data_IF_847427658813
#
_entry.id   IF_847427658813
#
_cell.length_a   1.000
_cell.length_b   1.000
_cell.length_c   1.000
_cell.angle_alpha   90.00
_cell.angle_beta   90.00
_cell.angle_gamma   90.00
#
_symmetry.space_group_name_H-M   'P 1'
#
loop_
_entity.id
_entity.type
_entity.pdbx_description
1 polymer ?
#
# COMPACT_ATOMS: atom_id res chain seq x y z
N UNK A 1 -5.87 24.53 -13.45
CA UNK A 1 -5.94 23.25 -12.45
C UNK A 1 -7.07 23.60 -11.53
N UNK A 2 -7.79 24.26 -11.36
CA UNK A 2 -9.29 23.87 -10.81
C UNK A 2 -9.85 23.47 -12.17
N UNK A 3 -9.94 24.55 -13.38
CA UNK A 3 -10.81 24.38 -14.11
C UNK A 3 -10.88 22.90 -14.75
N UNK A 4 -9.52 21.99 -15.12
CA UNK A 4 -9.27 20.79 -15.45
C UNK A 4 -10.05 20.05 -14.70
N UNK A 5 -9.73 20.18 -13.38
CA UNK A 5 -10.71 19.19 -12.51
C UNK A 5 -12.12 18.68 -13.13
N UNK A 6 -13.02 20.45 -12.84
CA UNK A 6 -14.26 20.85 -13.37
C UNK A 6 -14.86 20.51 -14.60
N UNK A 7 -13.84 20.68 -15.76
CA UNK A 7 -14.20 19.31 -16.69
C UNK A 7 -14.18 18.20 -16.43
N UNK A 8 -13.33 17.46 -15.85
CA UNK A 8 -13.11 16.02 -15.40
C UNK A 8 -14.90 15.81 -14.53
N UNK A 9 -14.83 16.52 -13.60
CA UNK A 9 -15.90 16.16 -13.02
C UNK A 9 -17.94 16.25 -13.65
N UNK A 10 -17.73 17.42 -14.79
CA UNK A 10 -18.61 17.29 -16.10
C UNK A 10 -18.85 16.09 -16.55
N UNK A 11 -17.39 15.36 -16.86
CA UNK A 11 -17.73 14.67 -17.63
C UNK A 11 -18.38 13.45 -17.12
N UNK A 12 -17.90 12.85 -15.45
CA UNK A 12 -18.68 12.30 -14.58
C UNK A 12 -20.25 12.64 -14.28
N UNK A 13 -20.41 13.54 -15.03
CA UNK A 13 -21.90 13.89 -14.82
C UNK A 13 -22.33 14.70 -13.53
N UNK A 14 -21.74 15.37 -12.89
CA UNK A 14 -21.98 16.10 -11.68
C UNK A 14 -22.37 17.29 -12.32
N UNK A 15 -23.52 18.10 -11.58
CA UNK A 15 -24.01 19.02 -11.97
C UNK A 15 -23.34 20.49 -12.05
N UNK A 16 -24.19 20.95 -12.88
CA UNK A 16 -22.97 22.69 -13.06
C UNK A 16 -23.30 23.38 -11.50
N UNK A 17 -24.48 22.94 -11.05
CA UNK A 17 -24.12 23.76 -9.93
C UNK A 17 -22.88 23.25 -8.61
N UNK A 18 -23.06 21.98 -8.44
CA UNK A 18 -22.04 21.45 -7.55
C UNK A 18 -20.58 21.84 -7.83
N UNK A 19 -20.07 21.64 -9.59
CA UNK A 19 -19.04 21.71 -10.23
C UNK A 19 -18.96 23.68 -9.90
N UNK A 20 -19.37 24.19 -10.22
CA UNK A 20 -19.65 25.61 -9.60
C UNK A 20 -18.88 26.15 -8.20
N UNK A 21 -19.52 25.32 -7.05
CA UNK A 21 -19.12 25.72 -5.74
C UNK A 21 -17.82 24.86 -5.68
N UNK A 22 -17.50 23.85 -6.16
CA UNK A 22 -16.09 23.31 -5.91
C UNK A 22 -15.28 24.28 -6.94
N UNK A 23 -15.37 25.07 -7.89
CA UNK A 23 -14.51 25.60 -8.60
C UNK A 23 -13.90 27.03 -7.70
N UNK A 24 -15.43 27.42 -6.86
CA UNK A 24 -15.68 28.78 -5.85
C UNK A 24 -14.60 28.31 -4.75
N UNK A 25 -14.70 26.87 -4.13
CA UNK A 25 -14.14 26.35 -2.86
C UNK A 25 -12.62 26.41 -3.62
N UNK A 26 -12.09 26.22 -4.92
CA UNK A 26 -10.55 26.02 -5.36
C UNK A 26 -10.45 27.22 -5.85
N UNK A 27 -10.59 28.11 -5.65
CA UNK A 27 -10.26 29.71 -6.20
C UNK A 27 -10.12 30.72 -5.84
N UNK A 28 -9.16 31.55 -5.73
CA UNK A 28 -8.91 32.83 -4.94
C UNK A 28 -9.44 32.73 -3.42
N UNK A 29 -8.69 31.87 -2.70
CA UNK A 29 -8.55 31.42 -1.55
C UNK A 29 -7.34 32.35 -0.75
N UNK A 30 -8.00 33.14 0.16
CA UNK A 30 -6.84 34.02 1.05
C UNK A 30 -6.51 33.04 1.98
N UNK A 31 -4.90 32.78 2.40
CA UNK A 31 -4.07 31.94 3.16
C UNK A 31 -3.20 33.02 3.55
N UNK A 32 -3.04 32.74 5.19
CA UNK A 32 -2.07 33.32 6.16
C UNK A 32 -1.61 32.66 7.03
N UNK A 33 -0.16 32.39 7.46
CA UNK A 33 0.51 31.54 8.42
C UNK A 33 -0.03 31.95 9.84
N UNK A 34 -0.23 31.90 10.92
CA UNK A 34 -0.29 31.80 12.24
C UNK A 34 0.70 31.36 13.09
N UNK A 35 1.98 32.11 13.41
CA UNK A 35 2.67 31.54 14.78
C UNK A 35 2.93 31.49 15.79
N UNK A 36 1.93 31.59 17.19
CA UNK A 36 1.81 32.28 18.19
C UNK A 36 0.65 33.46 18.13
N UNK A 37 1.18 34.70 18.30
CA UNK A 37 0.53 35.66 17.94
C UNK A 37 0.60 36.83 16.55
N UNK A 38 2.14 35.82 15.63
CA UNK A 38 2.38 36.85 15.02
C UNK A 38 1.32 36.26 13.76
N UNK A 39 0.89 36.47 12.82
CA UNK A 39 0.33 36.41 11.69
C UNK A 39 1.57 37.11 9.93
N UNK A 40 1.12 35.94 9.11
CA UNK A 40 1.99 36.32 8.05
C UNK A 40 1.27 37.68 7.17
N UNK A 41 1.76 38.13 6.55
CA UNK A 41 0.61 38.89 5.19
C UNK A 41 -0.21 37.87 4.60
N UNK A 42 -1.25 37.88 3.73
CA UNK A 42 -2.50 37.24 3.36
C UNK A 42 -1.91 37.09 1.88
N UNK A 43 -1.93 35.67 1.32
CA UNK A 43 -1.69 35.48 -0.08
C UNK A 43 -3.19 34.45 -0.57
N UNK A 44 -3.80 35.03 -1.70
CA UNK A 44 -4.38 34.20 -2.67
C UNK A 44 -3.86 33.07 -3.33
N UNK A 45 -4.83 31.85 -3.52
CA UNK A 45 -4.50 31.08 -3.99
C UNK A 45 -5.47 30.51 -4.80
N UNK A 46 -5.45 30.01 -6.04
CA UNK A 46 -6.06 29.32 -6.84
C UNK A 46 -5.38 27.47 -7.38
N UNK A 47 -4.50 27.55 -6.47
CA UNK A 47 -4.26 26.39 -6.76
C UNK A 47 -3.89 25.25 -6.05
N UNK A 48 -4.33 23.65 -6.17
CA UNK A 48 -3.99 22.72 -4.72
C UNK A 48 -5.13 22.81 -4.15
N UNK A 49 -6.09 21.82 -3.59
CA UNK A 49 -6.71 21.44 -2.10
C UNK A 49 -5.80 21.86 -1.39
N UNK A 50 -7.10 22.88 -0.23
CA UNK A 50 -6.23 22.86 1.34
C UNK A 50 -6.41 21.65 2.01
N UNK A 51 -4.75 21.54 2.55
CA UNK A 51 -4.66 20.68 3.30
C UNK A 51 -5.30 20.75 4.63
N UNK A 52 -5.48 18.85 4.79
CA UNK A 52 -6.36 19.09 6.11
C UNK A 52 -8.26 19.32 5.98
N UNK A 53 -8.36 19.40 4.94
CA UNK A 53 -9.77 19.46 3.98
C UNK A 53 -10.19 18.16 3.83
N UNK A 54 -11.52 17.97 4.24
CA UNK A 54 -12.04 16.76 4.04
C UNK A 54 -12.25 16.40 2.22
N UNK A 55 -12.78 17.21 1.74
CA UNK A 55 -12.66 17.29 -0.18
C UNK A 55 -11.25 17.13 -0.02
N UNK A 56 -10.63 17.33 0.20
CA UNK A 56 -9.44 17.44 -0.72
C UNK A 56 -9.05 16.40 -1.28
N UNK A 57 -8.88 15.18 -0.53
CA UNK A 57 -8.10 13.60 -0.77
C UNK A 57 -9.55 13.39 -1.66
N UNK A 58 -10.63 13.69 -1.77
CA UNK A 58 -11.71 13.02 -3.11
C UNK A 58 -11.50 13.96 -4.22
N UNK A 59 -11.40 14.91 -4.10
CA UNK A 59 -10.66 15.35 -5.13
C UNK A 59 -9.64 15.20 -5.68
N UNK A 60 -8.60 15.22 -5.17
CA UNK A 60 -7.74 14.06 -5.70
C UNK A 60 -7.72 13.04 -6.44
N UNK A 61 -8.51 12.00 -5.89
CA UNK A 61 -8.99 10.90 -6.43
C UNK A 61 -9.83 11.33 -7.80
N UNK A 62 -10.97 11.77 -7.89
CA UNK A 62 -11.83 12.26 -9.20
C UNK A 62 -10.60 13.20 -10.12
N UNK A 63 -9.51 14.07 -9.95
CA UNK A 63 -8.65 14.41 -10.11
C UNK A 63 -7.68 13.47 -11.27
N UNK A 64 -7.68 12.00 -10.58
CA UNK A 64 -6.44 11.01 -11.22
C UNK A 64 -7.23 10.08 -11.56
N UNK A 65 -8.51 10.06 -11.33
CA UNK A 65 -9.95 9.15 -12.08
C UNK A 65 -9.24 8.07 -13.12
N UNK A 66 -8.64 8.88 -14.51
CA UNK A 66 -8.57 8.67 -15.59
C UNK A 66 -7.07 8.04 -16.29
N UNK A 67 -6.48 8.47 -15.17
CA UNK A 67 -5.40 7.65 -14.97
C UNK A 67 -5.31 5.99 -15.21
N UNK A 68 -5.21 5.60 -16.11
CA UNK A 68 -5.58 4.20 -16.55
C UNK A 68 -4.61 3.51 -17.38
N UNK A 69 -4.11 2.18 -17.35
CA UNK A 69 -3.06 1.93 -17.99
C UNK A 69 -3.78 1.40 -19.67
N UNK A 70 -2.61 1.81 -20.44
CA UNK A 70 -3.17 1.81 -21.97
C UNK A 70 -2.88 0.23 -22.58
N UNK A 71 -2.00 -0.49 -21.88
CA UNK A 71 -1.58 -2.06 -22.14
C UNK A 71 -2.39 -2.83 -21.53
N UNK A 72 -3.01 -4.34 -21.87
CA UNK A 72 -2.93 -5.36 -21.21
C UNK A 72 -2.28 -5.91 -19.86
N UNK A 73 -1.11 -5.71 -20.70
CA UNK A 73 -0.11 -6.32 -19.92
C UNK A 73 0.71 -5.20 -18.43
N UNK A 74 -0.05 -4.49 -18.66
CA UNK A 74 0.32 -3.31 -17.45
C UNK A 74 -0.72 -2.90 -16.44
N UNK A 75 -0.25 -2.42 -15.52
CA UNK A 75 -1.32 -2.15 -13.94
C UNK A 75 -0.67 -1.11 -13.53
N UNK A 76 -1.81 -0.09 -13.31
CA UNK A 76 -1.26 1.35 -13.00
C UNK A 76 -1.93 1.40 -11.47
N UNK A 77 -0.97 1.35 -9.80
CA UNK A 77 -1.61 1.11 -8.65
C UNK A 77 -1.50 2.82 -8.12
N UNK A 78 -2.72 3.42 -7.66
CA UNK A 78 -2.71 4.58 -6.67
C UNK A 78 -2.59 4.59 -6.06
N UNK A 79 -2.34 5.74 -4.76
CA UNK A 79 -2.75 5.57 -3.77
C UNK A 79 -1.93 7.14 -3.18
N UNK A 80 -3.26 8.03 -3.23
CA UNK A 80 -2.58 9.38 -3.38
C UNK A 80 -1.79 9.51 -3.97
N UNK A 81 -0.61 10.42 -4.08
CA UNK A 81 0.19 10.84 -5.38
C UNK A 81 0.92 9.65 -5.46
N UNK A 82 1.49 8.78 -4.37
CA UNK A 82 2.06 7.33 -5.09
C UNK A 82 1.63 6.63 -5.78
N UNK A 83 1.91 6.75 -7.48
CA UNK A 83 1.77 5.96 -8.54
C UNK A 83 2.79 4.76 -8.80
N UNK A 84 2.33 3.67 -8.84
CA UNK A 84 3.34 2.59 -9.22
C UNK A 84 2.71 1.89 -10.90
N UNK A 85 3.35 1.61 -12.11
CA UNK A 85 3.49 1.41 -12.90
C UNK A 85 3.87 -0.14 -13.05
N UNK A 86 3.69 -1.01 -12.92
CA UNK A 86 3.67 -2.38 -13.57
C UNK A 86 3.54 -3.29 -14.84
N UNK A 87 4.64 -3.18 -15.21
CA UNK A 87 4.68 -4.03 -16.69
C UNK A 87 5.22 -5.63 -17.06
N UNK A 88 4.72 -6.18 -17.42
CA UNK A 88 4.86 -8.04 -18.00
C UNK A 88 6.37 -7.62 -18.81
N UNK A 89 7.66 -7.62 -18.34
CA UNK A 89 8.35 -7.74 -19.50
C UNK A 89 8.33 -9.41 -20.20
N UNK A 90 8.09 -9.38 -21.68
CA UNK A 90 7.99 -10.84 -22.18
C UNK A 90 9.59 -10.67 -23.40
N UNK A 91 9.65 -11.96 -23.23
CA UNK A 91 10.93 -11.68 -24.53
C UNK A 91 12.11 -11.20 -24.39
N UNK A 92 12.43 -10.73 -23.67
CA UNK A 92 13.11 -9.10 -23.31
C UNK A 92 12.48 -7.76 -23.74
N UNK A 93 11.42 -8.26 -24.18
CA UNK A 93 10.86 -7.25 -24.90
C UNK A 93 9.59 -6.67 -23.70
N UNK A 94 10.04 -4.93 -23.79
CA UNK A 94 9.64 -3.72 -22.16
C UNK A 94 9.10 -2.82 -23.20
N UNK A 95 8.79 -2.92 -24.08
CA UNK A 95 7.88 -1.64 -25.27
C UNK A 95 7.13 -1.19 -24.58
N UNK A 96 5.70 -2.39 -23.95
CA UNK A 96 4.49 -2.06 -24.11
C UNK A 96 4.83 -0.53 -22.61
N UNK A 97 5.68 -1.32 -21.35
CA UNK A 97 5.75 -0.99 -19.91
C UNK A 97 6.99 0.73 -20.29
N UNK A 98 7.47 1.11 -21.10
CA UNK A 98 8.44 1.60 -21.60
C UNK A 98 7.64 3.01 -21.78
N UNK A 99 6.22 2.79 -22.70
CA UNK A 99 5.68 3.46 -23.78
C UNK A 99 4.58 4.10 -22.47
N UNK A 100 4.00 2.95 -21.45
CA UNK A 100 2.90 2.88 -20.83
C UNK A 100 3.50 4.29 -19.67
N UNK A 101 4.93 4.30 -19.25
CA UNK A 101 5.85 5.51 -18.58
C UNK A 101 5.99 6.64 -19.94
N UNK A 102 5.83 6.68 -20.29
CA UNK A 102 6.34 7.55 -21.51
C UNK A 102 5.03 8.50 -21.47
N UNK A 103 3.60 7.56 -21.85
CA UNK A 103 2.38 8.20 -21.55
C UNK A 103 1.79 8.78 -19.94
N UNK A 104 2.04 7.66 -19.18
CA UNK A 104 1.79 8.79 -17.63
C UNK A 104 2.86 9.86 -17.56
N UNK A 105 3.96 10.11 -18.18
CA UNK A 105 4.51 11.31 -18.09
C UNK A 105 3.75 12.66 -18.53
N UNK A 106 3.32 12.13 -19.81
CA UNK A 106 2.50 13.04 -20.78
C UNK A 106 1.46 13.42 -20.15
N UNK A 107 0.80 12.44 -19.27
CA UNK A 107 -0.44 12.05 -18.64
C UNK A 107 -0.44 13.02 -17.45
N UNK A 108 0.65 13.02 -16.70
CA UNK A 108 0.73 14.22 -15.68
C UNK A 108 0.90 15.54 -16.23
N UNK A 109 2.01 16.19 -17.32
CA UNK A 109 1.73 17.12 -17.92
C UNK A 109 0.90 17.53 -18.39
N UNK A 110 -0.59 17.31 -18.80
CA UNK A 110 -1.75 18.08 -19.05
C UNK A 110 -2.26 17.89 -17.70
N UNK A 111 -2.22 16.96 -16.61
CA UNK A 111 -2.76 17.46 -15.72
C UNK A 111 -2.22 18.26 -15.20
N UNK A 112 -1.14 18.45 -15.05
CA UNK A 112 -0.34 20.14 -14.42
C UNK A 112 0.33 19.19 -13.12
N UNK A 113 0.25 17.78 -13.24
CA UNK A 113 1.03 17.15 -12.07
C UNK A 113 2.74 16.94 -12.88
N UNK A 114 4.03 16.92 -11.64
CA UNK A 114 5.03 17.51 -11.80
C UNK A 114 5.33 15.38 -10.84
N UNK A 115 6.63 14.76 -12.07
CA UNK A 115 6.90 13.28 -11.14
C UNK A 115 8.11 14.05 -10.72
N UNK A 116 8.36 13.39 -9.78
CA UNK A 116 9.28 13.32 -8.82
C UNK A 116 10.33 12.32 -8.97
N UNK A 117 11.56 12.74 -10.32
CA UNK A 117 12.28 11.76 -10.99
C UNK A 117 13.42 10.92 -9.35
N UNK A 118 13.68 11.60 -8.69
CA UNK A 118 14.29 11.44 -7.33
C UNK A 118 13.75 10.41 -6.74
N UNK A 119 12.63 10.79 -6.31
CA UNK A 119 12.00 9.79 -5.65
C UNK A 119 11.19 8.63 -6.12
N UNK A 120 11.29 8.83 -7.75
CA UNK A 120 11.05 7.24 -8.39
C UNK A 120 12.22 6.41 -8.50
N UNK A 121 11.64 5.16 -8.66
CA UNK A 121 12.32 3.88 -8.26
C UNK A 121 12.12 3.04 -9.18
N UNK A 122 13.17 2.61 -9.85
CA UNK A 122 12.71 1.24 -11.08
C UNK A 122 12.96 -0.42 -10.26
N UNK A 123 12.46 -0.82 -10.24
CA UNK A 123 12.38 -2.49 -9.62
C UNK A 123 12.31 -3.46 -10.32
N UNK A 124 13.01 -4.20 -11.06
CA UNK A 124 13.21 -5.14 -12.13
C UNK A 124 13.18 -6.36 -11.32
N UNK A 125 11.90 -7.06 -11.64
CA UNK A 125 12.10 -8.75 -11.18
C UNK A 125 12.14 -9.62 -12.07
N UNK A 126 13.37 -10.27 -12.01
CA UNK A 126 13.57 -11.50 -13.14
C UNK A 126 14.22 -12.57 -12.30
N UNK A 127 13.29 -13.97 -12.72
CA UNK A 127 13.99 -14.89 -12.05
C UNK A 127 13.81 -15.88 -13.21
N UNK A 128 14.72 -15.36 -14.49
CA UNK A 128 15.45 -16.43 -15.25
C UNK A 128 17.05 -16.62 -14.30
N UNK A 129 17.44 -17.41 -15.45
CA UNK A 129 18.81 -17.94 -15.02
C UNK A 129 20.00 -17.09 -15.43
N UNK A 130 19.06 -16.85 -16.73
CA UNK A 130 20.23 -15.92 -17.76
C UNK A 130 19.32 -14.50 -17.40
N UNK A 131 19.71 -13.40 -16.45
CA UNK A 131 19.20 -12.27 -16.43
C UNK A 131 19.70 -11.49 -17.74
N UNK A 132 18.95 -10.43 -18.18
CA UNK A 132 18.79 -9.37 -19.28
C UNK A 132 19.53 -8.22 -18.39
N UNK A 133 20.19 -7.42 -18.70
CA UNK A 133 20.43 -5.99 -18.51
C UNK A 133 19.90 -5.14 -19.31
N UNK A 134 18.64 -4.52 -18.21
CA UNK A 134 17.72 -3.26 -18.63
C UNK A 134 18.75 -1.89 -18.38
N UNK A 135 18.32 -1.21 -18.97
CA UNK A 135 18.60 0.19 -19.42
C UNK A 135 18.02 1.03 -18.49
N UNK A 136 18.30 2.13 -17.57
CA UNK A 136 17.33 2.67 -17.08
C UNK A 136 16.40 3.79 -17.65
N UNK A 137 15.14 3.72 -16.91
CA UNK A 137 14.09 4.67 -17.65
C UNK A 137 14.63 6.08 -17.45
N UNK A 138 14.16 6.64 -18.29
CA UNK A 138 14.55 8.47 -18.79
C UNK A 138 13.48 8.73 -18.65
N UNK A 139 13.11 10.26 -17.38
CA UNK A 139 11.86 10.53 -17.36
C UNK A 139 12.16 12.06 -17.31
N UNK A 140 11.81 12.85 -18.37
CA UNK A 140 12.34 14.59 -18.33
C UNK A 140 13.58 14.23 -18.48
N UNK A 141 14.20 13.98 -19.18
CA UNK A 141 16.01 13.71 -19.39
C UNK A 141 16.50 12.95 -18.44
N UNK A 142 16.43 12.82 -17.03
CA UNK A 142 16.27 12.59 -15.93
C UNK A 142 16.55 10.92 -16.09
N UNK A 143 17.69 10.03 -15.27
CA UNK A 143 17.78 8.75 -15.50
C UNK A 143 17.16 7.87 -14.16
N UNK A 144 16.23 7.49 -14.23
CA UNK A 144 15.37 6.39 -12.99
C UNK A 144 16.73 6.02 -12.08
N UNK A 145 16.79 5.79 -10.71
CA UNK A 145 17.58 4.34 -10.54
C UNK A 145 17.30 2.94 -10.16
N UNK A 146 17.99 2.37 -10.67
CA UNK A 146 16.66 1.05 -10.48
C UNK A 146 17.43 0.42 -9.58
N UNK A 147 17.19 -0.30 -8.70
CA UNK A 147 17.21 -1.09 -7.40
C UNK A 147 16.14 -2.34 -6.68
N UNK A 148 16.99 -2.91 -6.09
CA UNK A 148 17.07 -4.10 -5.48
C UNK A 148 15.85 -3.87 -4.55
N UNK A 149 15.74 -3.54 -3.88
CA UNK A 149 14.81 -3.45 -2.48
C UNK A 149 14.31 -1.98 -2.39
N UNK A 150 13.10 -1.27 -2.51
CA UNK A 150 12.37 0.03 -2.18
C UNK A 150 11.05 -0.12 -1.14
N UNK A 151 10.54 1.05 -0.82
CA UNK A 151 9.77 0.92 0.52
C UNK A 151 8.47 1.33 -0.43
N UNK A 152 7.60 0.46 -0.09
CA UNK A 152 6.44 0.23 -0.63
C UNK A 152 4.91 0.62 -0.29
N UNK A 153 4.26 1.47 0.28
CA UNK A 153 3.06 1.84 0.99
C UNK A 153 3.10 1.18 2.26
N UNK A 154 4.81 1.50 2.66
CA UNK A 154 4.81 1.38 4.26
C UNK A 154 6.14 -0.33 4.19
N UNK A 155 6.24 -1.37 3.58
CA UNK A 155 6.37 -2.05 3.58
C UNK A 155 7.36 -2.11 2.69
N UNK A 156 9.00 -3.10 2.85
CA UNK A 156 9.91 -3.28 1.90
C UNK A 156 9.65 -4.46 0.95
N UNK A 157 10.13 -4.03 -0.08
CA UNK A 157 9.72 -5.10 -1.53
C UNK A 157 10.97 -5.12 -1.91
N UNK A 158 11.15 -6.43 -2.21
CA UNK A 158 12.77 -6.58 -2.91
C UNK A 158 12.28 -7.35 -4.26
N UNK A 159 13.53 -7.35 -5.47
CA UNK A 159 13.51 -7.70 -6.68
C UNK A 159 13.38 -9.18 -6.40
N UNK A 160 14.06 -9.98 -5.66
CA UNK A 160 13.98 -11.66 -5.32
C UNK A 160 12.82 -11.60 -4.79
N UNK A 161 11.42 -11.13 -4.37
CA UNK A 161 10.30 -11.05 -3.48
C UNK A 161 10.38 -12.13 -2.02
N UNK A 162 11.52 -11.69 -1.55
CA UNK A 162 11.82 -12.02 -0.25
C UNK A 162 11.33 -11.16 0.95
N UNK A 163 10.81 -11.82 2.28
CA UNK A 163 10.51 -10.36 2.54
C UNK A 163 11.34 -10.54 4.31
N UNK A 164 12.80 -10.50 4.22
CA UNK A 164 13.07 -10.21 5.03
C UNK A 164 13.79 -9.26 5.76
N UNK A 165 14.42 -8.33 4.31
CA UNK A 165 14.27 -6.81 4.64
C UNK A 165 12.88 -6.17 5.37
N UNK A 166 12.03 -6.29 4.82
CA UNK A 166 10.89 -5.98 5.84
C UNK A 166 11.15 -6.64 7.13
N UNK A 167 10.55 -7.65 6.99
CA UNK A 167 10.69 -8.26 8.68
C UNK A 167 12.08 -7.99 9.37
N UNK A 168 13.12 -7.31 8.58
CA UNK A 168 14.15 -7.24 9.73
C UNK A 168 13.95 -5.23 10.55
N UNK A 169 13.38 -4.72 9.07
CA UNK A 169 12.63 -3.14 9.84
C UNK A 169 11.65 -3.20 10.78
N UNK A 170 10.13 -4.29 10.86
CA UNK A 170 9.49 -4.24 11.66
C UNK A 170 9.89 -4.67 12.77
N UNK A 171 10.77 -5.71 12.97
CA UNK A 171 11.69 -6.36 13.81
C UNK A 171 12.01 -5.09 14.70
N UNK A 172 13.34 -4.12 14.45
CA UNK A 172 13.88 -3.18 14.62
C UNK A 172 12.71 -2.01 15.64
N UNK A 173 11.64 -1.69 14.55
CA UNK A 173 10.74 -0.63 15.09
C UNK A 173 9.90 -1.46 16.79
N UNK A 174 9.77 -2.60 16.20
CA UNK A 174 8.89 -3.16 17.52
C UNK A 174 10.04 -3.46 18.70
N UNK A 175 11.27 -4.01 18.37
CA UNK A 175 12.28 -3.38 20.14
C UNK A 175 12.03 -2.98 20.31
N UNK A 176 12.16 -1.30 19.50
CA UNK A 176 11.87 -0.13 19.85
C UNK A 176 11.21 0.01 21.05
N UNK A 177 10.22 -0.28 20.37
CA UNK A 177 8.42 -0.29 21.18
C UNK A 177 8.42 -1.00 22.66
N UNK A 178 9.25 -2.26 22.46
CA UNK A 178 9.40 -3.13 23.31
C UNK A 178 9.77 -2.52 24.70
N UNK A 179 11.33 -1.66 24.67
CA UNK A 179 12.02 -0.65 25.57
C UNK A 179 10.58 -0.24 26.39
N UNK A 180 9.75 0.24 25.65
CA UNK A 180 8.72 1.19 26.52
C UNK A 180 8.05 0.39 27.08
N UNK A 181 7.32 -0.92 26.77
CA UNK A 181 6.76 -2.20 27.55
C UNK A 181 7.55 -2.42 28.91
N UNK A 182 8.99 -2.49 28.40
CA UNK A 182 9.31 -2.62 29.57
C UNK A 182 9.68 -1.62 31.04
N UNK A 183 9.22 -0.19 30.47
CA UNK A 183 9.18 0.78 31.01
C UNK A 183 7.89 0.78 32.15
N UNK A 184 6.43 0.59 31.37
CA UNK A 184 5.78 0.41 31.38
C UNK A 184 5.45 -0.41 32.38
N UNK A 185 6.20 -1.18 32.44
CA UNK A 185 6.13 -2.69 33.72
C UNK A 185 6.51 -2.24 34.82
N UNK A 186 7.91 -1.80 34.40
CA UNK A 186 8.69 -1.32 35.42
C UNK A 186 8.16 -0.04 36.45
N UNK A 187 7.26 0.29 35.79
CA UNK A 187 6.18 1.68 36.69
C UNK A 187 4.91 0.86 37.22
N UNK A 188 5.06 -0.86 37.07
CA UNK A 188 3.84 -0.91 37.90
C UNK A 188 2.77 -0.67 37.44
N UNK A 189 2.81 -1.15 36.24
CA UNK A 189 0.85 -0.31 35.55
C UNK A 189 0.69 -1.75 35.42
N UNK A 190 -0.88 -2.13 35.31
CA UNK A 190 -1.53 -3.47 35.54
C UNK A 190 -1.32 -3.83 33.92
N UNK A 191 -1.64 -5.39 34.17
CA UNK A 191 -1.61 -5.91 33.17
C UNK A 191 -2.14 -5.68 31.63
N UNK A 192 -3.60 -5.43 31.90
CA UNK A 192 -4.67 -5.26 30.99
C UNK A 192 -4.47 -3.40 30.26
N UNK A 193 -3.57 -2.56 31.36
CA UNK A 193 -2.85 -1.68 30.43
C UNK A 193 -1.76 -2.26 29.07
N UNK A 194 -0.80 -2.82 30.12
CA UNK A 194 0.33 -3.35 29.04
C UNK A 194 -0.01 -3.89 27.94
N UNK A 195 -1.45 -4.91 27.92
CA UNK A 195 -1.76 -5.75 26.92
C UNK A 195 -2.12 -4.69 25.97
N UNK A 196 -2.85 -3.43 26.51
CA UNK A 196 -3.34 -2.22 25.31
C UNK A 196 -2.39 -1.85 24.73
N UNK A 197 -1.69 -1.24 25.46
CA UNK A 197 0.22 -0.70 25.19
C UNK A 197 0.43 -1.93 23.64
N UNK A 198 0.55 -3.08 24.28
CA UNK A 198 0.82 -3.82 23.28
C UNK A 198 0.41 -3.67 21.75
N UNK A 199 -0.41 -4.35 22.03
CA UNK A 199 -1.61 -4.14 20.77
C UNK A 199 -1.92 -2.82 20.19
N UNK A 200 -2.15 -1.82 20.14
CA UNK A 200 -1.90 -0.68 20.17
C UNK A 200 -0.11 -0.23 19.38
N UNK A 201 0.56 -0.55 19.98
CA UNK A 201 2.17 -0.43 19.56
C UNK A 201 3.11 -1.10 18.57
N UNK A 202 2.98 -2.50 19.42
CA UNK A 202 3.82 -3.96 19.40
C UNK A 202 3.31 -4.64 18.63
N UNK A 203 1.71 -4.68 18.22
CA UNK A 203 1.08 -5.88 17.61
C UNK A 203 0.61 -5.18 15.96
N UNK A 204 0.13 -4.02 15.93
CA UNK A 204 -0.07 -2.86 15.42
C UNK A 204 1.05 -2.79 13.89
N UNK A 205 2.46 -2.66 14.64
CA UNK A 205 3.28 -2.82 13.60
C UNK A 205 3.90 -3.90 13.22
N UNK A 206 3.62 -5.04 13.48
CA UNK A 206 3.72 -6.58 13.28
C UNK A 206 3.19 -7.39 12.51
N UNK A 207 1.52 -6.81 12.49
CA UNK A 207 0.19 -7.30 11.92
C UNK A 207 0.14 -6.02 10.88
N UNK A 208 0.60 -5.01 10.47
CA UNK A 208 0.85 -4.18 9.48
C UNK A 208 0.99 -4.97 7.72
N UNK A 209 -0.14 -5.22 7.17
CA UNK A 209 -0.15 -5.56 5.68
C UNK A 209 0.30 -6.96 5.79
N UNK A 210 0.05 -7.71 7.05
CA UNK A 210 0.70 -8.89 7.83
C UNK A 210 0.37 -10.04 6.25
N UNK A 211 -1.04 -10.06 6.21
CA UNK A 211 -1.31 -10.76 4.67
C UNK A 211 -0.78 -10.71 3.73
N UNK A 212 0.04 -9.53 3.15
CA UNK A 212 0.51 -9.93 1.93
C UNK A 212 1.88 -10.19 2.01
N UNK A 213 2.77 -10.35 2.85
CA UNK A 213 4.18 -10.57 3.22
C UNK A 213 4.12 -11.79 4.01
N UNK A 214 3.91 -11.71 5.03
CA UNK A 214 4.18 -13.06 6.43
C UNK A 214 3.98 -14.77 5.69
N UNK A 215 2.70 -15.38 4.73
CA UNK A 215 2.60 -16.33 3.76
C UNK A 215 4.22 -16.52 3.45
N UNK A 216 5.51 -15.70 2.74
CA UNK A 216 6.57 -15.72 1.99
C UNK A 216 7.74 -15.64 3.26
N UNK A 217 7.20 -15.49 4.39
CA UNK A 217 8.94 -15.17 5.09
C UNK A 217 9.37 -16.38 5.60
N UNK A 218 10.83 -16.76 5.32
CA UNK A 218 11.39 -17.68 5.66
C UNK A 218 11.25 -17.79 7.17
N UNK A 219 11.46 -19.57 7.77
CA UNK A 219 11.42 -19.99 9.17
C UNK A 219 11.98 -19.00 10.09
N UNK A 220 13.64 -18.15 9.60
CA UNK A 220 14.11 -17.15 10.45
C UNK A 220 13.58 -15.83 10.73
N UNK A 221 13.04 -15.44 9.69
CA UNK A 221 11.97 -14.61 9.78
C UNK A 221 10.87 -14.18 10.82
N UNK A 222 10.34 -15.83 10.52
CA UNK A 222 8.85 -15.78 11.74
C UNK A 222 9.01 -16.31 12.68
N UNK A 223 10.33 -16.74 13.30
CA UNK A 223 11.05 -16.98 14.73
C UNK A 223 11.44 -15.70 15.02
N UNK A 224 11.89 -15.10 14.35
CA UNK A 224 12.53 -13.55 14.99
C UNK A 224 11.07 -12.82 15.27
N UNK A 225 10.12 -13.00 14.35
CA UNK A 225 8.50 -11.75 14.60
C UNK A 225 8.02 -12.85 15.58
N UNK A 226 8.26 -13.76 15.91
CA UNK A 226 7.54 -15.15 17.09
C UNK A 226 8.46 -14.40 18.39
N UNK A 227 9.79 -14.08 18.31
CA UNK A 227 9.98 -13.52 19.82
C UNK A 227 9.90 -12.26 20.32
N UNK A 228 9.52 -11.45 19.52
CA UNK A 228 8.83 -10.26 19.88
C UNK A 228 7.42 -10.55 20.49
N UNK A 229 6.74 -11.35 20.13
CA UNK A 229 5.37 -12.13 20.51
C UNK A 229 5.88 -12.38 21.83
N UNK A 230 6.63 -13.78 21.89
CA UNK A 230 7.34 -13.97 23.13
C UNK A 230 7.73 -13.22 24.28
N UNK A 231 8.58 -11.93 23.88
CA UNK A 231 8.81 -11.09 24.74
C UNK A 231 8.02 -10.41 25.36
N UNK A 232 6.90 -9.94 24.57
CA UNK A 232 5.93 -8.80 25.47
C UNK A 232 5.14 -10.05 26.18
N UNK A 233 4.83 -11.00 26.24
CA UNK A 233 4.01 -12.32 26.50
C UNK A 233 4.44 -12.35 28.16
N UNK A 234 5.80 -12.24 28.11
CA UNK A 234 6.86 -12.42 29.23
C UNK A 234 7.27 -11.65 30.11
N UNK A 235 6.61 -10.11 29.41
CA UNK A 235 6.77 -8.68 30.13
C UNK A 235 5.44 -8.51 30.78
N UNK A 236 4.57 -8.14 29.99
CA UNK A 236 2.72 -8.37 30.48
C UNK A 236 2.70 -9.47 31.71
N UNK A 237 2.82 -10.98 31.03
CA UNK A 237 3.13 -12.26 32.60
C UNK A 237 1.23 -12.09 31.79
N UNK A 238 0.99 -12.46 30.98
CA UNK A 238 -0.41 -12.93 30.04
C UNK A 238 0.13 -13.55 28.36
N UNK A 239 -1.02 -14.42 28.37
CA UNK A 239 -0.51 -15.10 27.23
C UNK A 239 -1.16 -14.64 26.08
N UNK A 240 -0.56 -14.02 24.78
CA UNK A 240 -0.76 -13.85 24.02
C UNK A 240 -0.79 -14.83 22.09
N UNK A 241 -1.55 -14.28 21.44
CA UNK A 241 -1.90 -14.85 20.15
C UNK A 241 -0.23 -14.95 19.50
N UNK A 242 -0.06 -15.97 19.26
CA UNK A 242 1.21 -16.24 18.33
C UNK A 242 0.99 -15.48 16.54
N UNK A 243 2.52 -15.39 16.28
CA UNK A 243 2.23 -14.34 14.75
C UNK A 243 1.96 -15.04 13.98
N UNK A 244 1.52 -16.39 14.26
CA UNK A 244 1.07 -17.27 12.76
C UNK A 244 -0.45 -17.02 13.53
N UNK A 245 -1.25 -17.22 14.65
CA UNK A 245 -2.10 -17.14 15.08
C UNK A 245 -2.99 -15.50 14.44
N UNK A 246 -2.33 -14.09 14.47
CA UNK A 246 -2.44 -12.99 14.32
C UNK A 246 -2.68 -13.12 12.65
N UNK A 247 -1.82 -13.46 11.91
CA UNK A 247 -1.82 -14.16 10.38
C UNK A 247 -2.82 -14.63 10.15
N UNK A 248 -2.99 -15.94 10.57
CA UNK A 248 -4.25 -17.06 10.74
C UNK A 248 -5.74 -15.87 10.26
N UNK A 249 -5.91 -14.94 11.50
CA UNK A 249 -6.20 -14.40 11.85
C UNK A 249 -6.96 -13.14 10.75
N UNK A 250 -5.77 -11.95 10.68
CA UNK A 250 -6.13 -11.62 9.27
C UNK A 250 -6.51 -11.74 8.22
N UNK A 251 -5.86 -13.03 7.79
CA UNK A 251 -6.08 -13.73 6.36
C UNK A 251 -8.38 -13.79 6.15
N UNK A 252 -8.00 -14.36 7.48
CA UNK A 252 -9.78 -14.96 7.58
C UNK A 252 -10.65 -13.53 7.21
N UNK A 253 -10.27 -12.47 7.92
CA UNK A 253 -10.86 -11.65 8.44
C UNK A 253 -10.96 -10.73 6.98
N UNK A 254 -9.74 -10.64 6.45
CA UNK A 254 -9.53 -10.04 5.04
C UNK A 254 -10.60 -10.67 3.81
N UNK A 255 -10.86 -12.12 3.92
CA UNK A 255 -11.07 -13.29 2.90
C UNK A 255 -12.52 -13.06 3.21
N UNK A 256 -13.39 -13.04 4.33
CA UNK A 256 -14.48 -12.59 4.30
C UNK A 256 -15.37 -11.09 3.86
N UNK A 257 -14.10 -9.99 3.85
CA UNK A 257 -14.21 -8.57 3.55
C UNK A 257 -14.58 -8.61 2.28
N UNK A 258 -13.70 -9.14 1.41
CA UNK A 258 -13.88 -9.98 -0.03
C UNK A 258 -15.28 -10.58 -0.31
N UNK A 259 -14.87 -11.80 0.30
CA UNK A 259 -16.10 -12.44 0.09
C UNK A 259 -17.78 -12.00 0.47
N UNK A 260 -17.85 -11.14 1.13
CA UNK A 260 -19.29 -10.90 1.84
C UNK A 260 -19.21 -9.51 0.47
N UNK A 261 -18.61 -9.02 0.02
CA UNK A 261 -18.80 -7.54 -0.87
C UNK A 261 -18.94 -7.88 -2.57
N UNK A 262 -18.99 -8.12 -2.87
CA UNK A 262 -19.65 -8.66 -4.38
C UNK A 262 -19.28 -7.56 -5.44
N UNK A 263 -18.85 -7.05 -4.95
CA UNK A 263 -18.74 -5.52 -5.71
C UNK A 263 -16.95 -5.46 -5.55
N UNK A 264 -16.59 -6.50 -4.95
CA UNK A 264 -15.00 -5.95 -4.53
C UNK A 264 -14.50 -6.62 -6.03
N UNK A 265 -13.07 -5.87 -5.98
CA UNK A 265 -12.80 -6.08 -7.40
C UNK A 265 -11.96 -7.95 -7.38
N UNK A 266 -11.57 -8.27 -6.21
CA UNK A 266 -10.70 -9.37 -5.90
C UNK A 266 -11.75 -10.55 -5.96
N UNK A 267 -13.43 -10.44 -5.42
CA UNK A 267 -14.16 -10.89 -5.21
C UNK A 267 -14.34 -12.05 -6.30
N UNK A 268 -14.43 -12.03 -7.29
CA UNK A 268 -14.07 -12.95 -8.10
C UNK A 268 -12.84 -14.04 -7.99
N UNK A 269 -12.10 -13.86 -6.94
CA UNK A 269 -11.14 -15.15 -6.80
C UNK A 269 -11.66 -15.97 -5.71
N UNK A 270 -12.54 -15.93 -4.75
CA UNK A 270 -13.19 -16.62 -4.28
C UNK A 270 -14.52 -17.22 -5.05
N UNK A 271 -14.33 -18.20 -5.68
CA UNK A 271 -15.65 -18.77 -6.51
C UNK A 271 -15.82 -20.47 -5.64
N UNK A 272 -17.00 -20.39 -5.40
CA UNK A 272 -17.36 -21.67 -4.35
C UNK A 272 -17.92 -22.69 -5.82
N UNK A 273 -17.67 -24.58 -5.23
CA UNK A 273 -17.56 -25.12 -5.53
C UNK A 273 -19.18 -25.84 -5.98
N UNK A 274 -19.54 -26.34 -7.09
CA UNK A 274 -21.15 -26.67 -7.24
C UNK A 274 -21.62 -27.07 -5.72
N UNK A 275 -20.73 -28.02 -5.35
CA UNK A 275 -21.77 -27.83 -3.64
C UNK A 275 -22.42 -27.11 -2.37
N UNK A 276 -21.69 -25.78 -2.96
CA UNK A 276 -21.47 -24.51 -2.42
C UNK A 276 -20.67 -24.41 -1.07
N UNK A 277 -19.73 -25.58 -0.44
CA UNK A 277 -19.59 -25.48 0.79
C UNK A 277 -17.81 -25.17 0.43
N UNK A 278 -16.97 -25.49 -0.38
CA UNK A 278 -15.80 -24.67 -0.51
C UNK A 278 -15.49 -24.29 -1.81
N UNK A 279 -14.66 -23.25 -1.51
CA UNK A 279 -14.27 -22.24 -2.32
C UNK A 279 -13.26 -23.01 -3.16
N UNK A 280 -13.57 -22.85 -4.55
CA UNK A 280 -12.02 -23.26 -5.56
C UNK A 280 -10.84 -23.09 -5.40
N UNK A 281 -9.76 -24.15 -5.46
CA UNK A 281 -8.41 -23.31 -4.78
C UNK A 281 -7.70 -23.07 -6.22
N UNK A 282 -7.37 -22.43 -6.21
CA UNK A 282 -6.44 -21.46 -7.02
C UNK A 282 -4.87 -22.27 -7.07
N UNK A 283 -4.72 -22.62 -8.51
CA UNK A 283 -3.57 -23.32 -9.20
C UNK A 283 -2.16 -22.19 -8.92
N UNK A 284 -1.64 -22.98 -8.26
CA UNK A 284 -0.42 -22.52 -7.83
C UNK A 284 1.12 -23.00 -8.46
N UNK A 285 1.68 -22.53 -9.45
CA UNK A 285 3.21 -23.10 -9.95
C UNK A 285 3.87 -23.49 -9.21
N UNK A 286 4.07 -22.01 -8.46
CA UNK A 286 5.32 -21.78 -7.66
C UNK A 286 5.03 -22.09 -6.17
N UNK A 287 5.90 -22.02 -5.06
CA UNK A 287 6.02 -21.80 -3.66
C UNK A 287 5.46 -20.20 -3.45
N UNK A 288 5.76 -19.37 -4.04
CA UNK A 288 5.68 -17.99 -3.87
C UNK A 288 4.35 -17.76 -4.06
N UNK A 289 3.60 -18.22 -4.78
CA UNK A 289 2.31 -17.87 -5.43
C UNK A 289 1.22 -18.50 -4.26
N UNK A 290 1.81 -19.88 -3.93
CA UNK A 290 0.75 -20.44 -3.35
C UNK A 290 1.00 -19.83 -1.82
N UNK A 291 2.12 -19.38 -1.50
CA UNK A 291 2.10 -18.71 -0.21
C UNK A 291 1.30 -17.09 -0.21
N UNK A 292 1.69 -16.82 -1.37
CA UNK A 292 0.53 -15.56 -1.28
C UNK A 292 -0.80 -15.85 -0.35
N UNK A 293 -1.70 -14.17 -0.60
CA UNK A 293 -2.90 -14.20 0.16
C UNK A 293 -4.12 -15.00 -0.19
N UNK A 294 -4.30 -14.58 -1.52
CA UNK A 294 -5.36 -15.85 -2.27
C UNK A 294 -5.28 -17.29 -1.65
N UNK A 295 -4.62 -17.80 -2.14
CA UNK A 295 -4.28 -19.33 -2.20
C UNK A 295 -4.43 -19.68 -0.62
N UNK A 296 -3.96 -18.90 0.75
CA UNK A 296 -3.64 -18.95 2.14
C UNK A 296 -5.37 -18.69 2.24
N UNK A 297 -5.72 -17.76 1.87
CA UNK A 297 -6.98 -17.23 2.37
C UNK A 297 -8.04 -18.22 1.79
N UNK A 298 -7.96 -18.97 0.80
CA UNK A 298 -9.01 -19.92 0.62
C UNK A 298 -8.88 -20.90 1.04
N UNK A 299 -7.41 -21.75 1.46
CA UNK A 299 -7.17 -22.74 2.25
C UNK A 299 -7.53 -22.64 3.16
N UNK A 300 -7.44 -21.56 4.26
CA UNK A 300 -7.82 -20.98 5.89
C UNK A 300 -9.47 -21.00 5.45
N UNK A 301 -10.29 -20.76 4.74
CA UNK A 301 -11.58 -20.55 4.69
C UNK A 301 -12.20 -22.17 4.52
N UNK A 302 -11.82 -22.97 3.69
CA UNK A 302 -11.65 -24.50 3.16
C UNK A 302 -11.79 -25.55 4.35
N UNK A 303 -10.69 -25.07 5.69
CA UNK A 303 -10.56 -25.70 6.76
C UNK A 303 -11.24 -25.37 7.97
N UNK A 304 -11.74 -24.01 7.78
CA UNK A 304 -13.04 -23.74 9.23
C UNK A 304 -14.64 -24.00 8.65
N UNK A 305 -14.91 -24.25 7.35
CA UNK A 305 -16.13 -24.45 7.27
C UNK A 305 -16.57 -26.20 7.29
#
# INVERSE_FOLDING_TARGET
>A
MPQHLIEKLRLLGLNTSLCNWILDFLTERPQSVRIGNSISSTTTLSTGAPQGCVLSPLLFTLLTHDCAPTHSSNHIIKFADDTTVVGLISKNDESAYREEVQRLTAWCGANNLSLNVDKTKEMVVDFRRAQSDHSPLIIDGSSVEIVKSTKFLGDYLADDLTWSLNTSSITKKAQQRLYFLRRLRKAHLPPPILTMFYRGTIESIVSSCITAWFGNCTVSDRKTLQRIVRTAEKIIRVSLPSIMDIYTTHCIRKAHSIVDDHTHPSHTYFTLLPSGKRFRSIRAVTTRLCNSFFPQAIRLLNTKN
#
